data_IF_822324382234
#
_entry.id   IF_822324382234
#
_cell.length_a   1.000
_cell.length_b   1.000
_cell.length_c   1.000
_cell.angle_alpha   90.00
_cell.angle_beta   90.00
_cell.angle_gamma   90.00
#
_symmetry.space_group_name_H-M   'P 1'
#
loop_
_entity.id
_entity.type
_entity.pdbx_description
1 polymer ?
#
# COMPACT_ATOMS: atom_id res chain seq x y z
N UNK A 1 8.83 -16.63 0.09
CA UNK A 1 9.85 -16.82 1.37
C UNK A 1 10.30 -18.70 1.34
N UNK A 2 11.16 -18.65 2.49
CA UNK A 2 11.62 -19.99 2.53
C UNK A 2 10.78 -20.50 3.69
N UNK A 3 10.67 -22.75 2.95
CA UNK A 3 9.38 -23.27 3.32
C UNK A 3 9.45 -23.22 5.23
N UNK A 4 8.42 -23.38 5.45
CA UNK A 4 8.69 -23.88 6.98
C UNK A 4 7.59 -25.48 7.42
N UNK A 5 8.62 -26.29 7.15
CA UNK A 5 8.22 -28.11 7.64
C UNK A 5 8.08 -28.03 8.97
N UNK A 6 9.52 -28.55 9.62
CA UNK A 6 10.16 -28.65 11.03
C UNK A 6 11.49 -28.35 11.35
N UNK A 7 11.17 -27.80 12.52
CA UNK A 7 12.27 -26.55 13.07
C UNK A 7 12.41 -27.27 14.74
N UNK A 8 13.87 -28.01 14.31
CA UNK A 8 14.23 -28.43 15.97
C UNK A 8 15.74 -27.35 16.08
N UNK A 9 15.98 -26.84 17.22
CA UNK A 9 16.43 -26.29 17.73
C UNK A 9 16.72 -26.01 19.08
N UNK A 10 17.63 -25.32 19.91
CA UNK A 10 17.72 -24.45 20.95
C UNK A 10 16.82 -23.62 21.12
N UNK A 11 15.51 -23.07 21.79
CA UNK A 11 14.70 -22.30 22.18
C UNK A 11 15.42 -21.27 23.33
N UNK A 12 15.15 -19.84 22.57
CA UNK A 12 15.99 -18.78 23.56
C UNK A 12 14.09 -18.32 24.59
N UNK A 13 14.43 -18.00 25.88
CA UNK A 13 13.59 -17.06 26.85
C UNK A 13 13.29 -15.97 26.76
N UNK A 14 12.56 -15.14 26.27
CA UNK A 14 12.59 -14.11 26.22
C UNK A 14 11.49 -13.27 27.01
N UNK A 15 10.98 -13.44 28.49
CA UNK A 15 10.30 -13.18 29.46
C UNK A 15 9.54 -11.67 29.75
N UNK A 16 9.56 -10.70 28.13
CA UNK A 16 9.60 -9.35 28.68
C UNK A 16 7.94 -9.62 27.91
N UNK A 17 7.20 -9.31 29.04
CA UNK A 17 5.59 -8.85 28.58
C UNK A 17 5.60 -7.11 28.15
N UNK A 18 4.52 -6.97 27.40
CA UNK A 18 4.29 -5.50 26.06
C UNK A 18 5.89 -5.39 25.94
N UNK A 19 6.12 -6.73 25.04
CA UNK A 19 7.60 -6.56 24.26
C UNK A 19 7.35 -5.61 22.95
N UNK A 20 7.26 -3.96 22.46
CA UNK A 20 6.99 -3.57 21.67
C UNK A 20 7.97 -3.62 20.58
N UNK A 21 7.06 -3.32 19.16
CA UNK A 21 8.09 -3.59 17.97
C UNK A 21 9.26 -3.01 18.06
N UNK A 22 9.08 -1.47 18.30
CA UNK A 22 10.22 -0.52 18.71
C UNK A 22 11.28 -1.28 19.50
N UNK A 23 11.58 -1.84 20.43
CA UNK A 23 12.33 -2.59 21.67
C UNK A 23 12.48 -4.00 20.82
N UNK A 24 12.15 -4.37 19.82
CA UNK A 24 12.68 -5.26 19.00
C UNK A 24 13.38 -5.03 17.97
N UNK A 25 12.95 -3.68 17.01
CA UNK A 25 13.63 -2.80 15.98
C UNK A 25 13.66 -1.20 16.19
N UNK A 26 14.47 -0.37 16.73
CA UNK A 26 14.25 1.05 17.18
C UNK A 26 13.92 1.71 16.22
N UNK A 27 12.87 2.11 15.71
CA UNK A 27 12.29 3.47 14.97
C UNK A 27 13.89 4.12 14.22
N UNK A 28 14.77 4.24 14.58
CA UNK A 28 15.97 5.23 14.16
C UNK A 28 16.76 4.57 13.26
N UNK A 29 16.52 3.22 12.73
CA UNK A 29 16.76 2.50 11.60
C UNK A 29 16.14 1.72 10.81
N UNK A 30 14.76 2.51 10.77
CA UNK A 30 13.27 2.02 9.79
C UNK A 30 13.74 2.99 8.30
N UNK A 31 14.94 3.51 8.31
CA UNK A 31 15.34 4.04 6.73
C UNK A 31 15.82 2.96 5.94
N UNK A 32 16.00 1.68 6.47
CA UNK A 32 17.09 0.86 5.39
C UNK A 32 15.94 -0.09 5.20
N UNK A 33 15.96 0.15 3.57
CA UNK A 33 15.15 -0.93 2.50
C UNK A 33 15.46 -2.81 2.68
N UNK A 34 16.56 -2.41 3.09
CA UNK A 34 17.16 -3.91 2.79
C UNK A 34 16.86 -5.25 3.91
N UNK A 35 16.67 -6.16 3.45
CA UNK A 35 15.97 -7.09 4.40
C UNK A 35 17.43 -7.98 4.87
N UNK A 36 18.23 -7.88 4.72
CA UNK A 36 19.72 -8.91 5.43
C UNK A 36 20.40 -7.64 6.48
N UNK A 37 21.73 -7.76 7.04
CA UNK A 37 21.97 -7.33 7.90
C UNK A 37 21.26 -6.66 8.96
N UNK A 38 20.17 -7.10 9.35
CA UNK A 38 19.44 -6.25 10.33
C UNK A 38 19.54 -6.76 11.86
N UNK A 39 20.07 -7.95 11.78
CA UNK A 39 20.39 -8.46 13.34
C UNK A 39 21.08 -7.69 13.95
N UNK A 40 22.07 -6.76 13.44
CA UNK A 40 22.75 -6.02 14.39
C UNK A 40 22.00 -4.83 14.90
N UNK A 41 21.06 -4.82 14.83
CA UNK A 41 20.13 -3.89 15.82
C UNK A 41 19.20 -4.18 16.54
N UNK A 42 18.94 -5.77 16.16
CA UNK A 42 17.65 -6.36 17.00
C UNK A 42 18.28 -6.14 18.17
N UNK A 43 16.75 -5.74 19.30
CA UNK A 43 17.26 -5.63 20.49
C UNK A 43 18.03 -4.32 20.95
N UNK A 44 18.36 -3.14 20.24
CA UNK A 44 19.56 -2.59 20.28
C UNK A 44 19.66 -2.31 21.92
N UNK A 45 18.90 -1.61 22.06
CA UNK A 45 18.14 -0.76 24.28
C UNK A 45 18.96 -1.92 24.86
N UNK A 46 18.43 -3.64 24.76
CA UNK A 46 18.71 -4.14 25.78
C UNK A 46 20.06 -5.18 25.62
N UNK A 47 20.21 -5.25 24.10
CA UNK A 47 21.48 -6.50 23.52
C UNK A 47 22.48 -5.91 23.17
N UNK A 48 22.60 -4.68 23.46
CA UNK A 48 23.84 -3.93 23.32
C UNK A 48 24.40 -3.38 25.07
N UNK A 49 25.45 -2.58 25.01
CA UNK A 49 25.89 -1.37 25.99
C UNK A 49 25.87 -0.06 25.07
N UNK A 50 26.09 1.05 25.77
CA UNK A 50 25.70 1.95 25.09
C UNK A 50 27.49 2.84 24.43
N UNK A 51 28.61 1.47 24.84
CA UNK A 51 29.82 1.62 23.79
C UNK A 51 29.61 0.97 22.34
N UNK A 52 28.41 -0.24 22.31
CA UNK A 52 28.13 -0.53 20.86
C UNK A 52 28.88 -2.19 20.84
N UNK A 53 29.30 -2.65 22.65
CA UNK A 53 29.63 -3.85 22.82
C UNK A 53 28.41 -4.75 22.56
N UNK A 54 28.80 -6.09 23.10
CA UNK A 54 27.35 -6.88 23.18
C UNK A 54 26.84 -6.89 25.00
N UNK A 55 25.83 -6.95 25.28
CA UNK A 55 25.67 -6.97 26.81
C UNK A 55 25.71 -8.76 26.90
N UNK A 56 26.35 -9.12 28.03
CA UNK A 56 26.26 -10.66 27.80
C UNK A 56 25.13 -11.58 28.44
N UNK A 57 24.47 -10.43 29.78
CA UNK A 57 23.63 -11.01 30.89
C UNK A 57 22.01 -11.00 29.45
N UNK A 58 22.08 -10.62 28.22
CA UNK A 58 20.82 -10.56 27.38
C UNK A 58 20.53 -11.90 26.71
N UNK A 59 19.72 -12.51 26.64
CA UNK A 59 20.04 -14.37 26.39
C UNK A 59 20.12 -14.50 25.20
N UNK A 60 19.98 -13.98 24.46
CA UNK A 60 20.45 -13.74 22.45
C UNK A 60 22.40 -13.50 22.34
N UNK A 61 22.69 -13.36 23.68
CA UNK A 61 24.03 -13.15 23.55
C UNK A 61 24.82 -14.83 23.90
N UNK A 62 23.96 -14.98 25.12
CA UNK A 62 24.70 -15.70 25.57
C UNK A 62 24.80 -17.64 24.62
N UNK A 63 25.80 -18.37 24.99
CA UNK A 63 25.34 -19.90 24.48
C UNK A 63 24.30 -20.23 25.41
N UNK A 64 23.86 -21.29 24.72
CA UNK A 64 23.44 -21.60 23.24
C UNK A 64 22.71 -20.69 22.78
N UNK A 65 21.84 -19.74 23.21
CA UNK A 65 20.62 -18.99 22.73
C UNK A 65 21.04 -17.89 21.38
N UNK A 66 22.48 -17.81 21.26
CA UNK A 66 23.22 -17.38 20.33
C UNK A 66 22.68 -17.67 18.88
N UNK A 67 22.66 -19.00 18.62
CA UNK A 67 21.79 -19.63 17.36
C UNK A 67 20.68 -19.75 17.48
N UNK A 68 19.78 -19.72 18.43
CA UNK A 68 18.54 -20.01 18.84
C UNK A 68 17.67 -19.79 17.68
N UNK A 69 16.39 -20.70 17.42
CA UNK A 69 15.74 -20.38 15.84
C UNK A 69 14.31 -20.19 16.34
N UNK A 70 14.53 -20.53 17.73
CA UNK A 70 12.88 -20.63 18.17
C UNK A 70 13.19 -19.74 19.81
N UNK A 71 12.35 -18.62 19.87
CA UNK A 71 12.09 -17.66 21.02
C UNK A 71 10.70 -18.01 21.71
N UNK A 72 10.93 -17.76 23.01
CA UNK A 72 9.38 -18.17 23.55
C UNK A 72 9.38 -17.16 24.14
N UNK A 73 8.25 -16.12 24.01
CA UNK A 73 7.98 -14.85 24.49
C UNK A 73 6.85 -14.66 25.92
N UNK A 74 6.42 -14.33 26.23
CA UNK A 74 5.46 -13.48 27.17
C UNK A 74 4.41 -12.90 26.70
N UNK A 75 3.43 -12.23 27.09
CA UNK A 75 1.68 -11.66 26.98
C UNK A 75 2.17 -10.33 26.09
N UNK A 76 1.46 -10.29 25.14
CA UNK A 76 1.73 -9.22 24.17
C UNK A 76 3.08 -8.95 23.34
N UNK A 77 2.62 -10.03 22.54
CA UNK A 77 4.49 -9.76 21.96
C UNK A 77 4.14 -8.95 20.67
N UNK A 78 5.20 -8.22 20.66
CA UNK A 78 5.26 -7.47 19.22
C UNK A 78 4.28 -6.24 19.51
N UNK A 79 3.84 -5.70 20.40
CA UNK A 79 2.88 -4.75 20.32
C UNK A 79 3.28 -3.32 19.89
N UNK A 80 2.70 -2.24 19.82
CA UNK A 80 3.22 -1.03 19.30
C UNK A 80 2.83 -1.02 17.52
N UNK A 81 3.90 0.21 17.15
CA UNK A 81 3.79 0.31 15.76
C UNK A 81 3.79 -0.87 14.52
N UNK A 82 3.15 -0.44 13.56
CA UNK A 82 3.76 -1.13 12.72
C UNK A 82 4.85 -1.21 11.42
N UNK A 83 5.56 -2.18 12.14
CA UNK A 83 7.01 -1.91 11.32
C UNK A 83 7.24 -3.54 10.94
N UNK A 84 7.32 -3.48 9.86
CA UNK A 84 7.80 -4.78 9.03
C UNK A 84 9.41 -5.35 9.65
N UNK A 85 10.01 -4.05 9.69
CA UNK A 85 11.59 -4.30 10.11
C UNK A 85 11.74 -5.11 11.10
N UNK A 86 10.89 -5.42 12.19
CA UNK A 86 10.85 -6.59 12.87
C UNK A 86 11.14 -7.57 13.31
N UNK A 87 10.09 -8.35 12.42
CA UNK A 87 10.40 -9.61 12.03
C UNK A 87 11.67 -9.94 11.07
N UNK A 88 11.82 -8.74 10.06
CA UNK A 88 13.25 -9.14 9.64
C UNK A 88 14.04 -9.37 9.79
N UNK A 89 14.18 -8.54 11.14
CA UNK A 89 15.35 -8.61 12.39
C UNK A 89 15.54 -9.54 13.07
N UNK A 90 14.39 -10.42 13.43
CA UNK A 90 14.44 -11.53 14.03
C UNK A 90 14.94 -12.85 13.40
N UNK A 91 14.74 -12.81 12.10
CA UNK A 91 14.60 -13.99 10.61
C UNK A 91 15.95 -13.52 10.73
N UNK A 92 16.72 -12.31 9.87
CA UNK A 92 17.97 -12.22 10.07
C UNK A 92 18.96 -12.56 11.01
N UNK A 93 18.54 -12.59 11.90
CA UNK A 93 19.21 -13.36 13.58
C UNK A 93 19.32 -14.73 13.52
N UNK A 94 17.74 -15.09 12.74
CA UNK A 94 18.16 -16.74 12.61
C UNK A 94 16.50 -17.27 13.61
N UNK A 95 15.78 -16.56 13.84
CA UNK A 95 14.74 -17.03 14.62
C UNK A 95 13.29 -17.25 13.38
N UNK A 96 13.21 -17.95 13.53
CA UNK A 96 12.03 -18.95 12.62
C UNK A 96 10.67 -19.47 13.01
N UNK A 97 10.67 -19.43 14.72
CA UNK A 97 9.77 -19.57 15.24
C UNK A 97 9.66 -18.39 16.50
N UNK A 98 8.23 -18.10 16.93
CA UNK A 98 7.87 -17.32 17.86
C UNK A 98 6.32 -18.16 18.66
N UNK A 99 6.90 -18.60 20.35
CA UNK A 99 5.82 -18.99 20.88
C UNK A 99 5.64 -17.71 22.15
N UNK A 100 4.15 -17.65 22.34
CA UNK A 100 3.70 -16.44 23.41
C UNK A 100 2.55 -16.80 23.30
N UNK A 101 1.79 -16.05 24.54
CA UNK A 101 0.25 -16.27 25.52
C UNK A 101 -0.43 -15.48 24.18
N UNK A 102 0.43 -14.66 23.44
CA UNK A 102 -0.69 -13.68 22.80
C UNK A 102 0.39 -12.29 21.98
N UNK A 103 -0.10 -11.98 20.56
CA UNK A 103 0.67 -11.45 19.45
C UNK A 103 -0.27 -10.40 19.65
N UNK A 104 0.34 -8.98 18.87
CA UNK A 104 -0.21 -7.85 18.26
C UNK A 104 -0.57 -7.88 16.80
N UNK A 105 -1.78 -7.85 16.51
CA UNK A 105 -2.26 -8.30 15.23
C UNK A 105 -1.38 -8.11 13.89
N UNK A 106 -1.00 -6.93 14.16
CA UNK A 106 -0.15 -6.52 12.84
C UNK A 106 1.34 -7.44 12.56
N UNK A 107 1.97 -7.10 13.83
CA UNK A 107 3.25 -8.01 14.17
C UNK A 107 2.84 -9.41 13.53
N UNK A 108 1.88 -10.34 14.40
CA UNK A 108 1.51 -11.55 13.91
C UNK A 108 1.32 -11.63 12.69
N UNK A 109 0.62 -11.19 11.90
CA UNK A 109 0.35 -11.14 10.26
C UNK A 109 1.77 -11.03 9.49
N UNK A 110 2.36 -9.96 10.42
CA UNK A 110 4.02 -9.74 9.29
C UNK A 110 4.52 -10.58 9.74
N UNK A 111 4.71 -11.87 10.59
CA UNK A 111 5.46 -12.67 10.77
C UNK A 111 4.99 -13.78 9.86
N UNK A 112 3.62 -14.04 9.34
CA UNK A 112 3.49 -15.10 8.20
C UNK A 112 4.43 -14.50 7.05
N UNK A 113 3.86 -13.43 6.26
CA UNK A 113 4.51 -12.88 5.73
C UNK A 113 5.64 -12.67 5.38
N UNK A 114 6.37 -13.06 6.10
CA UNK A 114 7.75 -13.02 6.07
C UNK A 114 8.61 -14.87 6.55
N UNK A 115 7.54 -15.71 6.38
CA UNK A 115 8.16 -16.78 6.99
C UNK A 115 8.60 -17.41 8.01
N UNK A 116 7.67 -16.50 8.91
CA UNK A 116 8.27 -16.88 10.54
C UNK A 116 6.67 -17.36 11.10
N UNK A 117 6.57 -18.70 12.08
CA UNK A 117 5.72 -19.37 12.50
C UNK A 117 5.44 -18.31 14.05
N UNK A 118 4.53 -18.03 14.17
CA UNK A 118 4.06 -17.03 15.55
C UNK A 118 3.07 -18.41 16.09
N UNK A 119 2.97 -18.80 16.68
CA UNK A 119 2.28 -19.82 17.98
C UNK A 119 1.48 -19.14 19.14
N UNK A 120 0.32 -19.31 19.07
CA UNK A 120 -0.64 -18.39 20.35
C UNK A 120 -1.30 -19.40 21.18
N UNK A 121 -0.58 -19.77 22.36
CA UNK A 121 -0.77 -20.85 23.31
C UNK A 121 -1.62 -20.37 24.57
N UNK A 122 -2.48 -21.16 25.33
CA UNK A 122 -2.79 -20.86 27.19
C UNK A 122 -1.40 -20.30 27.62
N UNK A 123 -1.88 -19.47 28.61
CA UNK A 123 -0.05 -18.62 29.47
C UNK A 123 0.23 -20.26 30.18
N UNK A 124 0.04 -21.11 30.45
CA UNK A 124 0.33 -22.20 31.05
C UNK A 124 1.42 -22.87 30.70
N UNK A 125 0.90 -23.02 29.08
CA UNK A 125 1.41 -24.05 28.78
C UNK A 125 2.91 -23.44 28.31
N UNK A 126 2.49 -22.06 27.99
CA UNK A 126 3.96 -21.06 27.50
C UNK A 126 5.04 -20.95 28.81
N UNK A 127 4.27 -20.87 29.98
CA UNK A 127 5.40 -20.62 30.94
C UNK A 127 6.00 -22.13 31.13
N UNK A 128 5.67 -22.88 31.11
CA UNK A 128 6.37 -24.91 30.97
C UNK A 128 7.35 -24.79 29.63
N UNK A 129 6.73 -24.03 28.58
CA UNK A 129 7.76 -23.98 27.33
C UNK A 129 8.99 -23.10 28.12
N UNK A 130 8.54 -21.77 28.75
CA UNK A 130 9.52 -20.75 29.25
C UNK A 130 10.98 -22.00 30.03
N UNK A 131 9.90 -22.31 31.11
CA UNK A 131 10.47 -22.99 31.88
C UNK A 131 11.76 -24.24 31.06
N UNK A 132 11.20 -25.05 30.27
CA UNK A 132 12.17 -26.05 29.67
C UNK A 132 13.39 -25.19 28.24
N UNK A 133 12.81 -24.03 27.90
CA UNK A 133 13.22 -22.74 27.24
C UNK A 133 14.57 -22.56 28.59
N UNK A 134 14.59 -22.29 29.38
CA UNK A 134 15.59 -22.18 30.63
C UNK A 134 16.47 -22.79 30.97
N UNK A 135 16.96 -24.49 30.44
CA UNK A 135 17.79 -25.44 30.42
C UNK A 135 18.82 -25.04 29.48
N UNK A 136 19.19 -24.04 29.10
CA UNK A 136 20.49 -23.87 28.85
C UNK A 136 20.43 -24.76 27.36
N UNK A 137 21.42 -25.44 26.78
CA UNK A 137 21.58 -26.26 25.93
C UNK A 137 21.15 -27.56 25.72
N UNK A 138 20.39 -27.93 26.83
CA UNK A 138 19.46 -29.07 26.51
C UNK A 138 17.86 -28.68 26.49
N UNK A 139 17.60 -27.34 26.42
CA UNK A 139 16.16 -26.19 25.93
C UNK A 139 16.08 -26.73 23.87
N UNK A 140 16.28 -28.29 23.48
CA UNK A 140 16.09 -28.55 22.35
C UNK A 140 14.36 -28.83 22.06
N UNK A 141 13.70 -28.28 21.36
CA UNK A 141 12.29 -27.94 20.70
C UNK A 141 12.21 -28.36 19.34
N UNK A 142 11.09 -29.44 19.35
CA UNK A 142 10.92 -29.73 17.66
C UNK A 142 9.61 -28.99 17.40
N UNK A 143 9.95 -28.37 16.43
CA UNK A 143 8.21 -27.35 15.90
C UNK A 143 7.91 -28.77 14.78
N UNK A 144 7.39 -29.09 14.50
CA UNK A 144 6.40 -29.67 13.22
C UNK A 144 5.01 -29.20 12.89
N UNK A 145 4.97 -28.21 12.11
CA UNK A 145 3.89 -27.44 11.24
C UNK A 145 3.29 -28.54 10.52
N UNK A 146 3.51 -29.69 9.74
CA UNK A 146 2.76 -30.28 9.14
C UNK A 146 1.88 -31.03 10.30
N UNK A 147 2.13 -31.66 11.20
CA UNK A 147 1.33 -32.31 12.01
C UNK A 147 0.77 -31.16 13.62
N UNK A 148 1.19 -30.14 13.52
CA UNK A 148 0.92 -29.05 14.33
C UNK A 148 1.39 -29.42 16.15
N UNK A 149 2.50 -29.69 15.95
CA UNK A 149 2.96 -29.69 17.65
C UNK A 149 4.69 -29.52 17.88
N UNK A 150 4.73 -29.55 18.96
CA UNK A 150 5.91 -28.76 19.65
C UNK A 150 6.40 -29.56 20.54
N UNK A 151 7.48 -30.50 20.08
CA UNK A 151 7.95 -31.98 20.87
C UNK A 151 9.08 -31.09 22.28
N UNK A 152 9.01 -31.22 22.98
CA UNK A 152 9.62 -30.67 24.24
C UNK A 152 11.04 -31.71 24.90
N UNK A 153 11.79 -31.12 25.54
CA UNK A 153 13.26 -31.98 25.58
C UNK A 153 12.89 -33.19 26.35
N UNK A 154 12.04 -33.22 27.06
CA UNK A 154 11.48 -34.44 27.60
C UNK A 154 10.88 -35.74 26.71
N UNK A 155 10.57 -34.89 25.57
CA UNK A 155 9.66 -36.20 24.45
C UNK A 155 7.83 -35.45 25.02
N UNK A 156 7.29 -34.54 25.71
CA UNK A 156 6.13 -34.64 25.96
C UNK A 156 5.70 -33.61 24.50
N UNK A 157 4.58 -33.69 23.98
CA UNK A 157 4.14 -33.23 23.20
C UNK A 157 3.00 -32.12 23.21
N UNK A 158 3.10 -30.70 22.86
CA UNK A 158 1.85 -29.58 22.87
C UNK A 158 1.44 -29.70 21.32
N UNK A 159 0.20 -29.77 21.50
CA UNK A 159 -0.22 -29.19 20.09
C UNK A 159 -0.83 -28.08 20.48
N UNK A 160 -1.03 -27.50 18.97
CA UNK A 160 -1.51 -25.69 18.53
C UNK A 160 -1.87 -25.37 17.52
N UNK A 161 -3.07 -25.05 17.33
CA UNK A 161 -4.17 -24.57 15.77
C UNK A 161 -3.74 -23.54 15.55
N UNK A 162 -3.40 -23.65 14.01
CA UNK A 162 -2.88 -22.81 12.86
C UNK A 162 -3.86 -22.92 12.04
N UNK A 163 -4.51 -21.39 11.11
CA UNK A 163 -5.73 -21.84 10.20
C UNK A 163 -5.10 -21.91 9.27
N UNK A 164 -5.76 -22.91 7.84
CA UNK A 164 -5.35 -23.78 6.86
C UNK A 164 -4.93 -23.52 6.25
N UNK A 165 -5.15 -21.84 5.53
CA UNK A 165 -4.80 -21.43 4.80
C UNK A 165 -3.22 -20.61 5.11
N UNK A 166 -2.93 -20.20 6.31
CA UNK A 166 -1.48 -20.01 7.02
C UNK A 166 -0.55 -20.76 7.19
N UNK A 167 -1.28 -22.20 7.08
CA UNK A 167 -0.25 -23.31 7.07
C UNK A 167 -0.02 -23.93 5.59
N UNK A 168 -0.50 -23.76 4.75
CA UNK A 168 -0.89 -24.03 3.46
C UNK A 168 0.80 -23.06 3.27
N UNK A 169 0.15 -21.48 3.27
CA UNK A 169 1.77 -20.90 2.83
C UNK A 169 3.07 -21.02 3.26
N UNK A 170 2.96 -21.50 4.82
CA UNK A 170 4.12 -21.89 5.19
C UNK A 170 4.74 -23.29 5.09
N UNK A 171 3.87 -23.91 4.71
CA UNK A 171 4.45 -25.53 3.92
C UNK A 171 5.33 -25.12 2.59
N UNK A 172 4.42 -24.31 1.74
CA UNK A 172 4.71 -24.21 0.15
C UNK A 172 5.61 -23.18 0.25
N UNK A 173 5.88 -22.45 1.29
CA UNK A 173 6.79 -21.13 1.23
C UNK A 173 6.22 -19.91 0.09
N UNK A 174 4.54 -19.89 0.42
CA UNK A 174 4.27 -18.96 -0.62
C UNK A 174 3.98 -17.83 0.10
N UNK A 175 4.43 -16.46 -0.35
CA UNK A 175 4.16 -15.17 0.08
C UNK A 175 2.89 -14.79 -0.88
N UNK A 176 2.60 -13.18 -0.80
CA UNK A 176 1.58 -13.08 -1.97
C UNK A 176 1.90 -12.92 -3.24
N UNK A 177 2.71 -12.99 -3.84
CA UNK A 177 3.72 -13.19 -4.82
C UNK A 177 3.44 -14.75 -5.29
N UNK A 178 4.24 -15.71 -4.11
CA UNK A 178 4.54 -17.25 -4.75
C UNK A 178 2.49 -17.74 -4.86
N UNK A 179 1.55 -16.81 -4.10
CA UNK A 179 0.34 -17.46 -3.99
C UNK A 179 0.11 -16.92 -5.93
N UNK A 180 0.53 -15.57 -6.03
CA UNK A 180 -0.14 -15.28 -7.74
C UNK A 180 0.83 -15.86 -8.41
N UNK A 181 1.95 -16.55 -8.23
CA UNK A 181 2.65 -17.65 -9.03
C UNK A 181 1.86 -18.70 -9.21
N UNK A 182 1.54 -19.14 -8.39
CA UNK A 182 1.22 -21.00 -8.60
C UNK A 182 -0.13 -20.58 -9.87
N UNK A 183 -0.51 -19.55 -10.14
CA UNK A 183 -1.58 -19.07 -11.04
C UNK A 183 -1.02 -18.81 -12.13
N UNK A 184 0.22 -19.34 -12.85
CA UNK A 184 0.94 -19.03 -13.83
C UNK A 184 0.41 -19.90 -15.25
N UNK A 185 -0.11 -20.72 -14.83
CA UNK A 185 -0.51 -21.88 -16.17
C UNK A 185 -2.18 -21.36 -15.92
N UNK A 186 -2.77 -20.86 -15.47
CA UNK A 186 -4.18 -20.78 -15.60
C UNK A 186 -4.01 -18.80 -15.99
N UNK A 187 -3.23 -18.19 -15.82
CA UNK A 187 -3.38 -16.65 -16.33
C UNK A 187 -2.65 -17.01 -17.56
N UNK A 188 -2.15 -17.66 -17.92
CA UNK A 188 -1.65 -18.17 -19.89
C UNK A 188 -2.48 -18.80 -20.28
N UNK A 189 -3.00 -19.96 -19.91
CA UNK A 189 -4.09 -20.49 -20.48
C UNK A 189 -5.29 -19.30 -20.82
N UNK A 190 -5.39 -18.44 -20.10
CA UNK A 190 -6.25 -17.44 -20.21
C UNK A 190 -6.12 -16.70 -21.31
N UNK A 191 -4.70 -16.12 -20.99
CA UNK A 191 -4.14 -14.90 -22.14
C UNK A 191 -3.90 -16.02 -23.23
N UNK A 192 -3.65 -17.00 -23.91
CA UNK A 192 -3.69 -18.15 -24.71
C UNK A 192 -4.81 -18.71 -25.46
N UNK A 193 -5.99 -18.72 -24.40
CA UNK A 193 -7.92 -18.53 -24.97
C UNK A 193 -8.01 -17.79 -25.07
N UNK A 194 -7.50 -16.24 -24.64
CA UNK A 194 -8.33 -14.75 -25.26
C UNK A 194 -7.47 -14.87 -26.66
N UNK A 195 -8.06 -15.47 -27.65
CA UNK A 195 -8.06 -15.14 -28.79
C UNK A 195 -6.87 -13.85 -29.51
N UNK A 196 -6.16 -14.15 -29.63
CA UNK A 196 -5.06 -13.29 -30.91
C UNK A 196 -5.77 -12.45 -31.74
N UNK A 197 -6.78 -12.78 -32.53
CA UNK A 197 -7.57 -12.42 -33.44
C UNK A 197 -8.86 -11.97 -32.58
N UNK A 198 -8.82 -11.99 -31.59
CA UNK A 198 -10.02 -10.89 -31.08
C UNK A 198 -9.15 -9.42 -30.31
N UNK A 199 -7.98 -9.50 -31.20
CA UNK A 199 -7.84 -8.08 -31.44
C UNK A 199 -9.09 -7.23 -31.97
N UNK A 200 -9.47 -6.45 -31.26
CA UNK A 200 -11.05 -5.14 -31.51
C UNK A 200 -10.51 -4.84 -33.17
N UNK A 201 -10.94 -5.27 -34.19
CA UNK A 201 -10.98 -5.05 -35.26
C UNK A 201 -12.45 -4.15 -34.97
N UNK A 202 -11.63 -3.04 -34.59
CA UNK A 202 -12.63 -1.67 -34.95
C UNK A 202 -13.27 -1.68 -35.73
N UNK A 203 -14.73 -2.35 -35.69
CA UNK A 203 -15.30 -2.50 -36.82
C UNK A 203 -15.51 -1.14 -37.91
N UNK A 204 -15.37 -0.62 -38.59
CA UNK A 204 -15.72 0.32 -39.20
C UNK A 204 -16.73 1.04 -38.54
N UNK A 205 -16.48 1.72 -37.44
CA UNK A 205 -17.81 2.40 -36.75
C UNK A 205 -18.63 3.73 -37.49
N UNK A 206 -19.97 3.55 -37.21
CA UNK A 206 -20.73 4.50 -38.67
C UNK A 206 -20.19 5.89 -37.55
N UNK A 207 -19.97 7.02 -38.33
CA UNK A 207 -19.26 8.22 -37.62
C UNK A 207 -20.41 8.60 -36.70
N UNK A 208 -20.01 8.27 -35.58
CA UNK A 208 -20.11 8.94 -33.76
C UNK A 208 -19.31 10.51 -34.21
N UNK A 209 -20.26 11.55 -34.27
CA UNK A 209 -18.73 12.78 -33.66
C UNK A 209 -18.30 12.76 -32.19
N UNK A 210 -18.62 11.69 -31.92
CA UNK A 210 -17.84 11.59 -30.10
C UNK A 210 -16.29 10.64 -30.23
N UNK A 211 -15.16 11.01 -30.13
CA UNK A 211 -14.18 10.62 -30.47
C UNK A 211 -13.21 10.21 -28.74
N UNK A 212 -13.29 8.87 -28.80
CA UNK A 212 -12.18 8.19 -27.29
C UNK A 212 -11.43 8.36 -28.00
N UNK A 213 -10.16 8.53 -27.22
CA UNK A 213 -8.59 7.99 -27.45
C UNK A 213 -8.26 6.95 -25.99
N UNK A 214 -7.91 5.85 -26.50
CA UNK A 214 -7.73 4.88 -25.50
C UNK A 214 -6.19 4.98 -25.32
N UNK A 215 -5.42 5.05 -24.05
CA UNK A 215 -4.08 4.94 -23.61
C UNK A 215 -4.09 3.92 -22.72
N UNK A 216 -3.49 2.33 -23.55
CA UNK A 216 -3.64 1.44 -22.32
C UNK A 216 -2.43 1.59 -21.67
N UNK A 217 -1.54 1.59 -21.91
CA UNK A 217 -0.23 1.85 -20.97
C UNK A 217 0.62 -0.13 -20.46
N UNK A 218 1.27 0.09 -19.56
CA UNK A 218 1.79 -1.11 -18.76
C UNK A 218 1.19 -1.92 -18.22
N UNK A 219 2.01 -2.85 -17.69
CA UNK A 219 1.19 -3.83 -17.21
C UNK A 219 0.12 -4.20 -17.56
N UNK A 220 -1.00 -4.63 -16.37
CA UNK A 220 -2.22 -4.82 -16.71
C UNK A 220 -3.20 -3.54 -17.41
N UNK A 221 -2.63 -2.63 -17.61
CA UNK A 221 -3.16 -2.39 -18.30
C UNK A 221 -4.08 -2.52 -19.73
N UNK A 222 -3.13 -2.69 -20.89
CA UNK A 222 -3.71 -3.28 -21.87
C UNK A 222 -5.00 -4.59 -22.22
N UNK A 223 -4.76 -5.31 -20.85
CA UNK A 223 -5.55 -6.36 -20.63
C UNK A 223 -7.04 -5.57 -19.91
N UNK A 224 -7.01 -5.13 -19.17
CA UNK A 224 -7.90 -3.84 -18.39
C UNK A 224 -8.89 -3.28 -19.72
N UNK A 225 -8.09 -2.37 -20.68
CA UNK A 225 -9.08 -1.76 -21.97
C UNK A 225 -9.78 -2.31 -22.64
N UNK A 226 -8.62 -3.86 -23.00
CA UNK A 226 -9.52 -4.67 -23.88
C UNK A 226 -10.98 -4.99 -23.20
N UNK A 227 -11.35 -5.38 -21.95
CA UNK A 227 -12.35 -5.26 -21.12
C UNK A 227 -13.59 -4.03 -21.56
N UNK A 228 -12.86 -3.04 -21.30
CA UNK A 228 -13.57 -1.47 -21.52
C UNK A 228 -14.16 -1.74 -22.96
N UNK A 229 -13.14 -2.08 -24.05
CA UNK A 229 -14.05 -2.20 -25.35
C UNK A 229 -14.84 -3.00 -25.77
N UNK A 230 -14.87 -4.28 -24.93
CA UNK A 230 -15.92 -5.47 -25.11
C UNK A 230 -17.45 -3.99 -24.78
N UNK A 231 -17.23 -3.87 -23.57
CA UNK A 231 -18.29 -2.97 -23.13
C UNK A 231 -18.58 -2.08 -23.98
N UNK A 232 -17.91 -1.25 -24.82
CA UNK A 232 -18.08 0.20 -25.56
C UNK A 232 -18.81 -0.41 -26.71
N UNK A 233 -18.29 -2.15 -27.35
CA UNK A 233 -19.02 -2.66 -28.31
C UNK A 233 -20.27 -3.11 -28.14
N UNK A 234 -20.70 -3.62 -26.48
CA UNK A 234 -21.96 -4.04 -26.22
C UNK A 234 -22.91 -2.73 -26.45
N UNK A 235 -22.19 -1.59 -26.40
CA UNK A 235 -23.29 -0.36 -26.25
C UNK A 235 -23.68 0.07 -27.92
N UNK A 236 -22.59 -0.31 -28.77
CA UNK A 236 -22.74 0.11 -30.10
C UNK A 236 -23.62 -0.93 -30.50
N UNK A 237 -23.26 -2.39 -30.58
CA UNK A 237 -24.47 -2.97 -31.13
C UNK A 237 -25.71 -3.41 -30.46
N UNK A 238 -25.96 -2.25 -29.67
CA UNK A 238 -27.47 -2.36 -28.97
C UNK A 238 -27.62 -1.17 -29.02
N UNK A 239 -27.49 -0.13 -29.85
CA UNK A 239 -27.77 0.78 -29.89
C UNK A 239 -28.02 2.00 -29.61
N UNK A 240 -27.44 1.97 -28.05
CA UNK A 240 -27.41 2.77 -27.02
C UNK A 240 -26.23 3.59 -27.07
N UNK A 241 -25.49 4.11 -27.73
CA UNK A 241 -24.33 4.57 -27.63
C UNK A 241 -23.01 4.25 -28.44
N UNK A 242 -22.55 4.81 -29.47
CA UNK A 242 -21.24 5.09 -30.58
C UNK A 242 -20.47 5.93 -30.48
N UNK A 243 -19.52 5.37 -30.65
CA UNK A 243 -18.01 6.06 -30.49
C UNK A 243 -16.89 6.08 -31.49
N UNK A 244 -16.29 6.95 -32.11
CA UNK A 244 -15.20 7.09 -32.67
C UNK A 244 -13.64 7.01 -31.79
N UNK A 245 -13.17 5.35 -32.20
CA UNK A 245 -12.24 4.81 -30.93
C UNK A 245 -10.77 4.85 -31.81
N UNK A 246 -9.31 5.45 -30.66
CA UNK A 246 -8.46 5.71 -31.54
C UNK A 246 -7.55 4.73 -30.15
N UNK A 247 -6.39 4.15 -30.73
CA UNK A 247 -5.70 3.87 -29.45
C UNK A 247 -4.20 4.44 -29.94
N UNK A 248 -3.46 4.79 -28.63
CA UNK A 248 -2.08 5.02 -28.75
C UNK A 248 -1.18 4.51 -27.64
N UNK A 249 0.25 4.43 -27.61
CA UNK A 249 0.95 4.26 -26.64
C UNK A 249 1.06 5.37 -25.45
N UNK A 250 1.20 5.19 -24.01
CA UNK A 250 1.50 6.01 -22.65
C UNK A 250 2.56 5.26 -21.56
N UNK A 251 3.25 6.08 -21.06
CA UNK A 251 3.88 5.53 -19.92
C UNK A 251 5.61 4.66 -20.60
N UNK A 252 5.78 3.25 -20.13
CA UNK A 252 6.88 2.49 -20.43
C UNK A 252 6.74 1.55 -21.94
N UNK A 253 5.26 1.89 -22.53
CA UNK A 253 5.50 1.35 -23.74
C UNK A 253 5.55 2.31 -24.56
N UNK A 254 5.36 3.48 -24.29
CA UNK A 254 5.56 4.72 -25.31
C UNK A 254 7.24 5.26 -25.19
N UNK A 255 7.48 4.96 -24.19
CA UNK A 255 9.08 5.01 -23.87
C UNK A 255 9.62 4.10 -24.87
N UNK A 256 9.30 2.54 -25.36
CA UNK A 256 9.65 1.86 -25.69
C UNK A 256 9.72 1.92 -27.40
N UNK A 257 8.32 2.40 -27.24
CA UNK A 257 7.87 3.11 -28.68
C UNK A 257 8.74 4.10 -29.67
N UNK A 258 8.29 5.20 -28.56
CA UNK A 258 9.27 6.60 -29.12
C UNK A 258 10.07 7.39 -28.10
N UNK A 259 10.66 6.71 -27.27
CA UNK A 259 12.08 7.10 -26.43
C UNK A 259 11.45 8.00 -25.54
N UNK A 260 9.86 8.43 -25.40
CA UNK A 260 9.70 9.37 -24.63
C UNK A 260 8.17 8.92 -23.40
N UNK A 261 8.09 9.20 -22.56
CA UNK A 261 6.73 8.35 -21.92
C UNK A 261 5.64 8.94 -22.08
N UNK A 262 5.22 10.39 -23.03
CA UNK A 262 4.37 10.78 -23.93
C UNK A 262 4.89 11.43 -25.10
N UNK A 263 4.29 10.77 -26.14
CA UNK A 263 4.84 11.88 -27.32
C UNK A 263 3.97 12.86 -27.53
N UNK A 264 4.20 13.53 -28.55
CA UNK A 264 3.84 14.74 -28.98
C UNK A 264 2.56 14.44 -29.55
N UNK A 265 2.41 13.62 -30.78
CA UNK A 265 1.35 12.83 -31.67
C UNK A 265 0.35 12.07 -30.96
N UNK A 266 1.16 11.52 -29.68
CA UNK A 266 -0.22 11.16 -28.55
C UNK A 266 -0.73 12.06 -27.80
N UNK A 267 0.07 12.66 -27.44
CA UNK A 267 -0.65 14.42 -26.52
C UNK A 267 -1.64 14.95 -27.66
N UNK A 268 -1.50 15.42 -29.17
CA UNK A 268 -2.01 15.75 -29.96
C UNK A 268 -3.33 15.22 -30.00
N UNK A 269 -3.15 13.96 -30.26
CA UNK A 269 -4.51 12.79 -30.25
C UNK A 269 -5.63 13.02 -29.11
N UNK A 270 -4.74 12.92 -28.14
CA UNK A 270 -5.49 13.01 -26.23
C UNK A 270 -6.26 14.83 -26.72
N UNK A 271 -5.57 15.74 -27.40
CA UNK A 271 -6.40 17.29 -27.04
C UNK A 271 -7.33 17.31 -28.10
N UNK A 272 -7.55 16.70 -29.02
CA UNK A 272 -8.28 16.36 -30.35
C UNK A 272 -9.63 15.19 -29.78
N UNK A 273 -9.50 14.97 -28.90
CA UNK A 273 -10.46 13.99 -28.32
C UNK A 273 -11.51 14.40 -27.40
N UNK A 274 -12.35 13.84 -27.50
CA UNK A 274 -13.38 14.34 -26.77
C UNK A 274 -13.47 13.55 -24.80
N UNK A 275 -12.89 12.23 -24.86
CA UNK A 275 -12.35 11.86 -24.08
C UNK A 275 -11.17 10.68 -24.02
N UNK A 276 -10.41 10.75 -22.90
CA UNK A 276 -9.10 9.75 -22.60
C UNK A 276 -9.54 8.98 -21.84
N UNK A 277 -9.72 6.98 -21.93
CA UNK A 277 -9.70 6.18 -21.69
C UNK A 277 -8.22 5.64 -21.02
N UNK A 278 -7.99 5.66 -20.18
CA UNK A 278 -6.29 5.28 -19.66
C UNK A 278 -6.46 3.80 -18.65
N UNK A 279 -5.72 3.25 -18.78
CA UNK A 279 -4.63 1.81 -18.83
C UNK A 279 -4.71 2.36 -16.64
N UNK A 280 -3.24 1.43 -17.40
CA UNK A 280 -1.83 1.52 -16.32
C UNK A 280 -0.59 2.06 -16.75
N UNK A 281 0.23 2.86 -16.04
CA UNK A 281 1.46 3.07 -16.05
C UNK A 281 2.56 2.79 -14.72
N UNK A 282 3.41 1.97 -15.34
CA UNK A 282 4.82 2.17 -14.19
C UNK A 282 5.08 0.76 -14.35
N UNK A 283 6.62 0.42 -13.79
CA UNK A 283 6.54 -1.22 -13.86
C UNK A 283 8.32 -1.11 -13.41
N UNK A 284 8.82 -1.97 -12.96
CA UNK A 284 10.29 -2.07 -12.70
C UNK A 284 11.31 -2.48 -13.46
N UNK A 285 10.36 -2.19 -14.55
CA UNK A 285 11.91 -1.94 -15.77
C UNK A 285 12.23 -0.94 -16.06
N UNK A 286 11.78 -0.07 -15.49
CA UNK A 286 12.23 1.63 -16.22
C UNK A 286 12.57 2.31 -14.85
N UNK A 287 12.52 1.43 -13.95
CA UNK A 287 12.73 2.26 -12.42
C UNK A 287 14.05 2.98 -12.24
N UNK A 288 15.22 2.64 -13.23
CA UNK A 288 16.65 3.28 -13.47
C UNK A 288 16.25 4.01 -14.57
N UNK A 289 15.63 4.99 -15.36
CA UNK A 289 15.12 5.63 -16.13
C UNK A 289 15.54 6.98 -15.57
N UNK A 290 16.00 7.76 -15.95
CA UNK A 290 15.85 9.31 -15.82
C UNK A 290 14.53 10.18 -15.17
N UNK A 291 15.06 10.86 -14.47
CA UNK A 291 13.42 10.96 -13.47
C UNK A 291 12.49 11.48 -14.52
N UNK A 292 12.80 12.15 -16.09
CA UNK A 292 12.34 13.04 -16.46
C UNK A 292 11.33 11.80 -17.76
N UNK A 293 11.94 10.88 -17.85
CA UNK A 293 11.75 9.65 -18.71
C UNK A 293 11.40 8.29 -18.08
N UNK A 294 10.54 8.75 -16.66
CA UNK A 294 10.18 7.94 -16.71
C UNK A 294 8.45 7.41 -16.60
N UNK A 295 8.12 6.53 -16.87
CA UNK A 295 6.41 6.24 -17.39
C UNK A 295 5.61 7.11 -16.26
N UNK A 296 5.49 7.31 -15.10
CA UNK A 296 4.82 8.21 -14.44
C UNK A 296 4.88 10.00 -15.35
N UNK A 297 5.91 9.97 -15.62
CA UNK A 297 5.85 11.69 -16.19
C UNK A 297 4.86 11.72 -17.18
N UNK A 298 4.80 11.06 -18.27
CA UNK A 298 3.69 10.71 -19.03
C UNK A 298 2.32 10.85 -18.55
N UNK A 299 2.03 10.45 -17.27
CA UNK A 299 0.69 11.07 -17.24
C UNK A 299 0.42 12.43 -16.09
N UNK A 300 1.31 12.71 -15.82
CA UNK A 300 1.50 13.90 -15.20
C UNK A 300 1.49 14.99 -16.49
N UNK A 301 2.26 14.39 -17.32
CA UNK A 301 1.98 15.47 -18.41
C UNK A 301 0.85 15.53 -19.04
N UNK A 302 0.31 14.73 -19.47
CA UNK A 302 -0.90 14.55 -20.31
C UNK A 302 -2.04 15.25 -19.22
N UNK A 303 -2.35 14.63 -17.55
CA UNK A 303 -3.05 15.90 -17.10
C UNK A 303 -2.69 17.40 -17.29
N UNK A 304 -1.47 17.68 -17.19
CA UNK A 304 -1.16 19.13 -17.12
C UNK A 304 -1.45 19.75 -18.44
N UNK A 305 -1.33 19.42 -19.15
CA UNK A 305 -1.66 19.97 -21.00
C UNK A 305 -2.73 20.07 -21.43
N UNK A 306 -3.58 18.93 -20.70
CA UNK A 306 -5.32 18.82 -20.91
C UNK A 306 -6.44 18.98 -19.96
N UNK A 307 -5.19 20.27 -18.96
CA UNK A 307 -6.22 21.27 -17.72
C UNK A 307 -6.81 20.15 -16.98
N UNK A 308 -6.73 19.26 -16.77
CA UNK A 308 -7.41 18.11 -16.01
C UNK A 308 -7.46 18.39 -14.58
N UNK A 309 -7.74 19.33 -14.20
CA UNK A 309 -7.61 19.97 -12.92
C UNK A 309 -8.50 19.36 -11.61
N UNK A 310 -9.68 19.20 -11.92
CA UNK A 310 -10.33 18.15 -11.09
C UNK A 310 -10.23 16.60 -11.06
N UNK A 311 -9.71 16.13 -10.26
CA UNK A 311 -10.05 14.66 -10.12
C UNK A 311 -10.77 14.08 -8.96
N UNK A 312 -11.86 13.31 -9.59
CA UNK A 312 -12.97 12.44 -8.70
C UNK A 312 -12.63 11.54 -8.79
N UNK A 313 -12.57 10.86 -7.34
CA UNK A 313 -12.44 9.69 -6.50
C UNK A 313 -13.30 9.09 -5.77
N UNK A 314 -14.75 8.78 -6.28
CA UNK A 314 -15.86 7.71 -5.66
C UNK A 314 -15.02 6.93 -4.27
N UNK A 315 -15.08 6.57 -3.21
CA UNK A 315 -14.87 5.89 -2.52
C UNK A 315 -16.21 5.05 -1.90
N UNK A 316 -16.63 4.13 -2.18
CA UNK A 316 -18.03 3.30 -2.32
C UNK A 316 -17.80 1.87 -1.90
N UNK A 317 -18.27 1.29 -0.90
CA UNK A 317 -18.28 0.17 0.15
C UNK A 317 -19.51 -0.64 -0.51
N UNK A 318 -19.85 -1.53 -1.65
CA UNK A 318 -21.01 -1.96 -1.88
C UNK A 318 -21.29 -3.41 -0.85
N UNK A 319 -22.41 -3.26 -0.71
CA UNK A 319 -22.67 -4.16 0.74
C UNK A 319 -21.81 -5.69 0.12
N UNK A 320 -22.01 -6.38 -0.65
CA UNK A 320 -21.33 -7.21 -1.24
C UNK A 320 -20.34 -7.73 -0.79
N UNK A 321 -19.58 -6.22 -0.88
CA UNK A 321 -18.03 -6.31 -0.60
C UNK A 321 -17.42 -5.68 1.08
N UNK A 322 -18.56 -5.58 1.69
CA UNK A 322 -18.50 -4.62 2.80
C UNK A 322 -17.35 -5.66 4.07
N UNK A 323 -16.96 -6.92 3.61
CA UNK A 323 -16.34 -7.94 4.50
C UNK A 323 -14.88 -8.12 4.04
N UNK A 324 -14.22 -7.34 2.50
CA UNK A 324 -13.56 -7.58 2.39
C UNK A 324 -12.49 -6.46 2.44
N UNK A 325 -12.73 -5.38 3.68
CA UNK A 325 -12.61 -4.29 3.93
C UNK A 325 -11.82 -4.68 5.34
N UNK A 326 -10.68 -4.10 5.72
CA UNK A 326 -9.83 -4.33 7.51
C UNK A 326 -10.85 -3.51 7.75
N UNK A 327 -11.64 -2.68 7.79
CA UNK A 327 -12.28 -1.84 9.03
C UNK A 327 -13.91 -2.90 9.34
N UNK A 328 -14.33 -2.34 10.35
CA UNK A 328 -15.52 -3.47 11.06
C UNK A 328 -16.83 -3.49 10.05
N UNK A 329 -17.46 -3.94 9.39
CA UNK A 329 -18.60 -3.80 8.74
C UNK A 329 -19.91 -2.63 9.06
N UNK A 330 -19.74 -2.53 9.80
CA UNK A 330 -20.92 -1.23 10.86
C UNK A 330 -20.25 0.20 10.49
N UNK A 331 -18.99 -0.14 10.22
CA UNK A 331 -18.34 1.89 9.97
C UNK A 331 -18.42 2.00 8.27
N UNK A 332 -18.25 0.58 7.41
CA UNK A 332 -18.14 0.40 6.20
C UNK A 332 -18.85 0.22 5.13
N UNK A 333 -20.03 -0.26 5.57
CA UNK A 333 -21.31 -0.80 5.13
C UNK A 333 -21.88 0.27 4.48
N UNK A 334 -22.51 0.42 3.20
CA UNK A 334 -22.53 1.53 2.41
C UNK A 334 -22.32 2.71 2.58
N UNK A 335 -20.92 2.98 2.95
CA UNK A 335 -20.19 3.99 2.35
C UNK A 335 -20.27 4.69 0.93
N UNK A 336 -20.67 5.60 0.82
CA UNK A 336 -20.29 6.68 -0.35
C UNK A 336 -19.75 7.75 -0.16
N UNK A 337 -18.54 8.23 -0.27
CA UNK A 337 -18.28 9.48 -0.43
C UNK A 337 -17.08 10.05 -1.89
N UNK A 338 -17.46 10.83 -2.03
CA UNK A 338 -16.40 11.51 -3.35
C UNK A 338 -15.16 12.36 -2.71
N UNK A 339 -14.35 12.31 -3.01
CA UNK A 339 -13.12 12.77 -3.07
C UNK A 339 -12.95 13.57 -4.19
N UNK A 340 -12.36 15.00 -4.28
CA UNK A 340 -12.08 15.31 -5.25
C UNK A 340 -10.58 16.65 -5.02
N UNK A 341 -10.01 16.02 -6.07
CA UNK A 341 -8.72 16.65 -5.31
C UNK A 341 -8.13 17.53 -6.71
N UNK A 342 -7.56 18.78 -6.47
CA UNK A 342 -6.77 19.17 -7.34
C UNK A 342 -5.58 18.56 -7.71
N UNK A 343 -5.66 18.60 -9.27
CA UNK A 343 -4.45 17.64 -9.86
C UNK A 343 -3.48 18.33 -10.73
N UNK A 344 -3.71 19.53 -10.79
CA UNK A 344 -2.54 20.34 -12.16
C UNK A 344 -1.75 21.22 -11.09
N UNK A 345 -1.90 21.38 -10.19
CA UNK A 345 -1.26 22.79 -8.96
C UNK A 345 -0.24 22.19 -7.98
N UNK A 346 -0.18 22.70 -7.49
CA UNK A 346 0.46 22.62 -5.86
C UNK A 346 1.57 22.33 -6.08
N UNK A 347 2.41 21.26 -4.94
CA UNK A 347 3.59 20.86 -4.85
C UNK A 347 4.34 20.03 -6.04
N UNK A 348 3.14 19.42 -6.80
CA UNK A 348 3.19 18.69 -7.68
C UNK A 348 3.74 18.99 -9.19
N UNK A 349 3.96 20.38 -9.17
CA UNK A 349 4.12 21.37 -10.37
C UNK A 349 4.93 22.62 -10.36
N UNK A 350 4.51 23.00 -8.92
CA UNK A 350 5.51 24.41 -8.35
C UNK A 350 6.86 24.43 -8.39
N UNK A 351 7.33 25.73 -8.84
CA UNK A 351 8.42 25.75 -8.61
C UNK A 351 9.19 27.38 -7.64
N UNK A 352 10.51 26.92 -7.45
CA UNK A 352 11.62 26.25 -7.63
C UNK A 352 11.22 24.96 -7.32
N UNK A 353 12.27 24.13 -7.69
CA UNK A 353 12.04 22.02 -7.64
C UNK A 353 13.11 21.98 -7.73
N UNK A 354 13.67 20.85 -7.52
CA UNK A 354 14.51 19.89 -7.69
C UNK A 354 15.86 20.10 -6.51
N UNK A 355 16.81 19.47 -6.62
CA UNK A 355 18.22 18.99 -5.66
C UNK A 355 19.40 19.64 -6.25
N UNK A 356 19.77 20.29 -5.25
CA UNK A 356 20.84 21.25 -5.82
C UNK A 356 22.16 21.38 -4.83
N UNK A 357 23.32 21.37 -4.70
CA UNK A 357 24.48 21.13 -3.88
C UNK A 357 25.14 22.74 -3.54
N UNK A 358 24.97 22.79 -2.14
CA UNK A 358 25.02 24.48 -1.62
C UNK A 358 26.41 24.38 -2.00
N UNK A 359 27.15 26.03 -1.58
CA UNK A 359 28.46 25.85 -1.48
C UNK A 359 29.56 25.18 -0.68
N UNK A 360 28.47 24.90 0.76
CA UNK A 360 29.28 24.07 1.49
C UNK A 360 29.31 22.38 1.36
N UNK A 361 29.27 21.99 -0.10
CA UNK A 361 29.65 20.62 -0.67
C UNK A 361 28.16 19.89 -0.11
N UNK A 362 27.23 20.75 0.60
CA UNK A 362 25.50 19.72 1.12
C UNK A 362 24.93 19.99 0.36
N UNK A 363 23.74 19.07 0.30
CA UNK A 363 22.70 18.47 -0.90
C UNK A 363 21.33 19.22 0.07
N UNK A 364 20.94 20.05 -0.97
CA UNK A 364 19.48 20.67 -0.25
C UNK A 364 18.48 20.15 -1.59
N UNK A 365 17.40 19.79 -1.18
CA UNK A 365 15.82 19.28 -2.16
C UNK A 365 14.81 20.48 -1.83
N UNK A 366 14.73 20.69 -2.87
CA UNK A 366 13.37 22.06 -2.60
C UNK A 366 12.18 21.54 -3.77
N UNK A 367 10.80 21.74 -3.31
CA UNK A 367 9.86 21.41 -4.13
C UNK A 367 9.12 22.81 -2.89
N UNK A 368 7.98 23.33 -4.26
CA UNK A 368 7.27 24.41 -3.86
C UNK A 368 5.76 24.06 -3.60
N UNK A 369 5.09 23.98 -2.52
CA UNK A 369 3.83 23.88 -3.05
C UNK A 369 3.24 25.51 -3.17
N UNK A 370 2.27 25.48 -4.12
CA UNK A 370 1.82 26.81 -4.33
C UNK A 370 0.46 26.81 -5.21
N UNK A 371 -0.38 27.76 -5.23
CA UNK A 371 -1.73 27.96 -5.70
C UNK A 371 -2.39 28.93 -5.82
N UNK A 372 -2.70 29.58 -7.18
CA UNK A 372 -3.42 31.14 -7.36
C UNK A 372 -4.99 30.51 -7.02
N UNK A 373 -5.43 31.70 -6.93
CA UNK A 373 -7.53 31.69 -6.28
C UNK A 373 -8.29 31.05 -7.43
N UNK A 374 -7.46 31.28 -8.72
CA UNK A 374 -8.72 30.84 -9.55
C UNK A 374 -8.58 29.17 -9.55
N UNK A 375 -6.97 28.74 -9.08
CA UNK A 375 -6.86 27.23 -9.50
C UNK A 375 -7.41 26.55 -8.13
N UNK A 376 -7.76 27.00 -7.05
CA UNK A 376 -8.93 26.87 -5.62
C UNK A 376 -9.97 26.49 -6.13
N UNK A 377 -10.69 28.00 -6.63
CA UNK A 377 -11.87 28.65 -7.17
C UNK A 377 -12.41 27.14 -7.71
N UNK A 378 -11.70 27.29 -8.88
CA UNK A 378 -12.48 26.01 -9.99
C UNK A 378 -12.43 25.10 -9.47
N UNK A 379 -11.66 23.88 -8.66
CA UNK A 379 -11.68 22.88 -7.96
C UNK A 379 -12.70 22.98 -6.88
N UNK A 380 -13.08 23.68 -6.31
CA UNK A 380 -14.02 23.87 -4.97
C UNK A 380 -15.13 24.40 -5.92
N UNK A 381 -15.70 24.92 -6.91
CA UNK A 381 -16.71 24.79 -7.41
C UNK A 381 -17.08 23.76 -8.13
N UNK A 382 -16.26 22.34 -8.30
CA UNK A 382 -16.78 21.36 -9.21
C UNK A 382 -17.13 20.49 -7.64
N UNK A 383 -16.76 20.43 -7.00
CA UNK A 383 -16.78 19.97 -5.44
C UNK A 383 -17.95 20.12 -4.81
N UNK A 384 -18.88 21.78 -5.07
CA UNK A 384 -19.85 22.06 -4.26
C UNK A 384 -20.73 21.63 -5.35
N UNK A 385 -20.46 21.61 -6.62
CA UNK A 385 -21.64 21.45 -7.88
C UNK A 385 -21.82 19.51 -7.70
N UNK A 386 -21.00 18.98 -7.11
CA UNK A 386 -21.38 17.35 -6.58
C UNK A 386 -21.71 16.97 -5.67
N UNK A 387 -21.26 18.33 -4.69
CA UNK A 387 -22.30 17.94 -3.68
C UNK A 387 -23.92 18.32 -3.38
N UNK A 388 -24.31 19.32 -4.34
CA UNK A 388 -25.37 19.49 -4.58
C UNK A 388 -26.35 18.37 -5.37
N UNK A 389 -25.62 17.56 -5.75
CA UNK A 389 -26.40 16.21 -6.75
C UNK A 389 -26.10 14.95 -5.56
N UNK A 390 -25.64 15.44 -4.40
CA UNK A 390 -25.36 14.21 -3.29
C UNK A 390 -25.71 14.68 -2.10
N UNK A 391 -25.77 14.28 -0.77
CA UNK A 391 -25.86 14.89 0.49
C UNK A 391 -25.99 16.29 0.77
N UNK A 392 -25.09 17.08 -0.29
CA UNK A 392 -24.98 18.60 0.50
C UNK A 392 -24.09 19.04 1.10
N UNK A 393 -23.44 18.14 1.20
CA UNK A 393 -22.19 18.88 2.07
C UNK A 393 -20.84 18.41 1.94
N UNK A 394 -20.01 19.64 1.78
CA UNK A 394 -18.11 19.78 1.69
C UNK A 394 -17.49 20.29 2.73
N UNK A 395 -16.57 18.82 2.54
CA UNK A 395 -15.63 19.11 3.58
C UNK A 395 -13.89 19.41 3.00
N UNK A 396 -13.75 20.55 3.40
CA UNK A 396 -12.50 21.31 2.73
C UNK A 396 -11.33 20.74 4.16
N UNK A 397 -10.62 20.29 3.44
CA UNK A 397 -8.99 19.59 4.07
C UNK A 397 -8.21 20.08 3.74
N UNK A 398 -7.62 20.81 4.33
CA UNK A 398 -5.98 21.73 4.49
C UNK A 398 -5.07 21.33 5.75
N UNK A 399 -3.89 22.12 5.38
CA UNK A 399 -2.94 22.31 6.52
C UNK A 399 -2.87 24.10 7.14
N UNK A 400 -3.75 24.39 7.15
CA UNK A 400 -4.19 26.07 7.28
C UNK A 400 -3.26 26.82 9.04
N UNK A 401 -3.25 25.73 9.99
CA UNK A 401 -2.50 25.45 11.34
C UNK A 401 -0.60 25.33 10.83
N UNK A 402 -0.69 25.81 9.48
CA UNK A 402 1.40 25.78 9.13
C UNK A 402 1.14 25.91 7.77
N UNK A 403 0.71 25.88 6.46
CA UNK A 403 0.55 26.33 5.57
C UNK A 403 0.01 27.37 5.57
N UNK A 404 0.41 28.33 4.68
CA UNK A 404 -0.53 29.75 4.16
C UNK A 404 -0.83 29.23 2.97
N UNK A 405 -0.51 28.76 2.16
CA UNK A 405 -1.37 27.92 1.18
C UNK A 405 -3.02 27.65 1.30
N UNK A 406 -2.44 26.59 2.87
CA UNK A 406 -4.00 26.01 3.23
C UNK A 406 -4.56 27.49 4.16
N UNK A 407 -4.46 28.45 4.27
CA UNK A 407 -5.08 29.39 4.77
C UNK A 407 -5.87 29.92 3.64
N UNK A 408 -4.92 30.25 2.20
CA UNK A 408 -5.89 31.16 1.07
C UNK A 408 -6.88 29.44 0.34
N UNK A 409 -6.50 28.54 0.78
CA UNK A 409 -7.72 27.41 0.40
C UNK A 409 -8.96 27.75 1.24
N UNK A 410 -8.96 27.98 2.89
CA UNK A 410 -9.85 27.95 3.54
C UNK A 410 -11.14 29.13 3.15
N UNK A 411 -10.36 30.20 2.98
CA UNK A 411 -10.35 31.78 2.49
C UNK A 411 -11.97 31.81 1.30
N UNK A 412 -10.88 30.97 -0.22
CA UNK A 412 -11.91 30.53 -1.36
C UNK A 412 -12.49 29.99 -0.80
N UNK A 413 -12.68 28.76 -0.25
CA UNK A 413 -13.43 28.20 -0.26
C UNK A 413 -14.80 28.44 0.52
N UNK A 414 -14.79 29.06 1.70
CA UNK A 414 -15.63 30.02 2.03
C UNK A 414 -16.21 31.05 0.99
N UNK A 415 -15.78 31.77 0.80
CA UNK A 415 -16.25 32.59 -0.14
C UNK A 415 -17.11 31.77 -1.38
N UNK A 416 -16.43 30.78 -1.99
CA UNK A 416 -17.42 30.21 -3.07
C UNK A 416 -18.76 29.51 -2.67
N UNK A 417 -18.81 28.89 -1.74
CA UNK A 417 -19.71 28.64 -1.12
C UNK A 417 -20.50 29.98 -0.33
N UNK A 418 -20.21 30.80 0.38
CA UNK A 418 -21.22 31.59 0.06
C UNK A 418 -21.64 32.80 -0.49
N UNK A 419 -21.27 32.79 -1.97
CA UNK A 419 -21.13 33.48 -3.11
C UNK A 419 -22.14 32.67 -4.01
N UNK A 420 -22.13 31.58 -3.95
CA UNK A 420 -22.68 30.55 -5.23
C UNK A 420 -23.52 29.36 -4.64
N UNK A 421 -23.42 28.75 -3.33
CA UNK A 421 -23.86 27.34 -2.88
C UNK A 421 -24.41 27.69 -1.74
N UNK A 422 -24.84 28.87 -1.23
CA UNK A 422 -25.37 28.80 0.23
C UNK A 422 -26.37 28.11 0.88
N UNK A 423 -26.61 27.07 0.13
CA UNK A 423 -27.64 26.08 0.58
C UNK A 423 -26.75 24.62 0.75
N UNK A 424 -25.21 24.86 0.77
CA UNK A 424 -24.52 24.11 1.05
C UNK A 424 -23.55 23.54 2.50
N UNK A 425 -23.93 23.33 3.01
CA UNK A 425 -23.33 22.95 4.17
C UNK A 425 -21.29 22.67 4.36
N UNK A 426 -20.71 23.52 4.17
CA UNK A 426 -19.44 23.98 4.39
C UNK A 426 -18.71 23.57 5.62
N UNK A 427 -17.69 22.43 6.00
CA UNK A 427 -16.98 22.49 7.20
C UNK A 427 -15.48 22.22 6.84
N UNK A 428 -14.25 22.29 7.51
CA UNK A 428 -12.99 22.32 7.22
C UNK A 428 -12.48 21.37 7.93
N UNK A 429 -11.53 20.72 7.86
CA UNK A 429 -10.59 19.83 8.72
C UNK A 429 -9.42 19.45 8.93
N UNK A 430 -8.39 19.77 9.17
CA UNK A 430 -7.03 19.42 8.98
C UNK A 430 -6.59 18.13 8.56
N UNK A 431 -6.18 18.01 7.48
CA UNK A 431 -5.39 16.70 6.88
C UNK A 431 -4.97 15.52 7.47
N UNK A 432 -4.48 15.82 8.47
CA UNK A 432 -4.06 14.57 9.66
C UNK A 432 -5.44 14.23 10.27
N UNK A 433 -6.11 15.17 11.08
CA UNK A 433 -7.26 14.78 11.57
C UNK A 433 -8.26 13.97 10.59
N UNK A 434 -8.39 14.23 9.20
CA UNK A 434 -9.22 14.33 8.13
C UNK A 434 -8.86 12.52 7.97
N UNK A 435 -7.40 12.40 8.14
CA UNK A 435 -6.78 11.14 8.25
C UNK A 435 -7.48 9.93 9.21
N UNK A 436 -7.56 10.16 10.64
CA UNK A 436 -7.88 9.72 11.47
C UNK A 436 -9.82 9.57 11.33
N UNK A 437 -10.45 10.53 10.82
CA UNK A 437 -11.94 10.77 10.71
C UNK A 437 -12.32 9.56 9.76
N UNK A 438 -11.08 9.53 8.44
CA UNK A 438 -11.47 8.46 7.22
C UNK A 438 -11.50 7.29 7.92
N UNK A 439 -10.89 7.35 9.01
CA UNK A 439 -10.74 5.49 9.97
C UNK A 439 -12.19 5.39 10.99
N UNK A 440 -12.08 6.62 11.52
CA UNK A 440 -13.05 6.36 12.99
C UNK A 440 -15.07 6.35 12.50
N UNK A 441 -14.61 7.36 11.03
CA UNK A 441 -16.31 7.86 11.11
C UNK A 441 -16.40 8.00 9.50
N UNK A 442 -15.89 7.46 8.62
CA UNK A 442 -15.94 7.43 7.51
C UNK A 442 -16.98 8.05 6.50
N UNK A 443 -18.27 7.62 7.24
CA UNK A 443 -19.53 8.10 6.61
C UNK A 443 -20.07 9.35 7.00
N UNK A 444 -19.03 9.91 7.85
CA UNK A 444 -19.52 11.49 8.55
C UNK A 444 -19.82 12.11 6.82
N UNK A 445 -18.44 11.82 5.91
CA UNK A 445 -18.18 13.03 4.78
C UNK A 445 -19.45 12.50 3.35
N UNK A 446 -19.35 13.43 2.84
CA UNK A 446 -20.27 13.59 1.40
C UNK A 446 -19.81 14.08 0.63
N UNK A 447 -18.64 15.23 -0.01
CA UNK A 447 -17.23 15.13 -0.51
C UNK A 447 -16.75 16.20 0.52
N UNK A 448 -15.37 15.45 0.07
CA UNK A 448 -14.23 16.10 0.15
C UNK A 448 -13.60 16.71 -0.48
N UNK A 449 -13.17 18.19 -0.39
CA UNK A 449 -12.21 18.56 -1.39
C UNK A 449 -10.60 19.48 -0.75
N UNK A 450 -9.62 19.00 -1.71
CA UNK A 450 -8.42 18.94 -1.43
C UNK A 450 -7.52 19.41 -2.28
N UNK A 451 -6.24 19.55 -2.07
CA UNK A 451 -4.84 19.74 -2.76
C UNK A 451 -4.15 18.67 -3.61
#
# INVERSE_FOLDING_TARGET
MEKFTTLSGVAAPLPIINLDTDKIFPAVYLKTIKRTGLSQWLFQEIRFRSDGSENPDFVLNQAPYRNAKILIGADNFGCGSSREHAPWALLDFGIRCIIAPSFADIFYNNCFKNGILPIALPKEIVDELMEDAGKGANAVMTIDLETQTITRPDGEKVHFELDAFRKHCLLNGLDDIGLTEQKVSEISAYEEKADPARGVTVAESRSSNRKILVLPGDGIGPEIMREVLRVVEFFDRRRIASFDISEDAVGGAAYEAYGTPLAEATLAKALASDAVLFGAVGGAKWDTLPFDLRPERGILRLRKEMDLFANLRPAVVFDALADASSLKRDLVAGLDLMIVRELTGGIYFGAPRGVETLPDGSRRGINTEVYSEAEIERVVRVACELARKRGGRVCEVDKANVMESGGLWREVAERVRDTDYRNLELSFMYADNCAMQLVRNPKQFDVIVTS
#
